data_IF_905048529928
#
_entry.id   IF_905048529928
#
_cell.length_a   1.000
_cell.length_b   1.000
_cell.length_c   1.000
_cell.angle_alpha   90.00
_cell.angle_beta   90.00
_cell.angle_gamma   90.00
#
_symmetry.space_group_name_H-M   'P 1'
#
loop_
_entity.id
_entity.type
_entity.pdbx_description
1 polymer ?
#
# COMPACT_ATOMS: atom_id res chain seq x y z
N UNK A 1 10.77 -14.76 -1.69
CA UNK A 1 10.35 -14.21 -2.66
C UNK A 1 10.51 -11.95 -2.86
N UNK A 2 11.13 -11.90 -1.63
CA UNK A 2 11.18 -10.57 -2.08
C UNK A 2 12.29 -10.33 -0.97
N UNK A 3 13.50 -10.81 -0.79
CA UNK A 3 14.49 -10.69 -0.08
C UNK A 3 15.59 -9.67 0.06
N UNK A 4 15.10 -9.35 -1.70
CA UNK A 4 16.17 -8.08 -2.09
C UNK A 4 15.83 -7.36 -3.20
N UNK A 5 13.73 -7.02 -2.88
CA UNK A 5 12.89 -6.07 -3.37
C UNK A 5 13.22 -4.67 -3.35
N UNK A 6 13.50 -3.75 -3.54
CA UNK A 6 14.07 -2.40 -2.78
C UNK A 6 12.45 -1.12 -3.21
N UNK A 7 11.46 -1.76 -3.81
CA UNK A 7 10.25 -1.07 -3.97
C UNK A 7 9.51 -1.30 -2.98
N UNK A 8 8.53 -0.03 -3.16
CA UNK A 8 7.46 -0.35 -2.15
C UNK A 8 6.50 -1.65 -2.04
N UNK A 9 5.51 -1.28 -1.38
CA UNK A 9 4.34 -2.35 -1.21
C UNK A 9 3.54 -2.57 -2.71
N UNK A 10 3.44 -1.26 -3.10
CA UNK A 10 2.77 -0.73 -4.43
C UNK A 10 3.21 0.55 -4.97
N UNK A 11 3.87 0.86 -6.19
CA UNK A 11 4.49 2.16 -6.51
C UNK A 11 2.89 3.21 -6.42
N UNK A 12 3.12 4.36 -6.29
CA UNK A 12 1.98 5.64 -6.58
C UNK A 12 1.06 5.42 -5.27
N UNK A 13 1.18 4.26 -4.27
CA UNK A 13 0.47 3.83 -2.98
C UNK A 13 0.89 5.45 -1.75
N UNK A 14 -0.37 5.65 -1.37
CA UNK A 14 -0.07 7.16 -0.96
C UNK A 14 -0.59 6.76 0.68
N UNK A 15 -0.04 5.21 1.50
CA UNK A 15 -0.18 4.58 2.76
C UNK A 15 1.30 5.01 3.40
N UNK A 16 1.49 5.16 4.07
CA UNK A 16 2.28 5.44 5.45
C UNK A 16 3.05 4.75 5.25
N UNK A 17 2.97 3.33 4.68
CA UNK A 17 4.27 1.82 4.30
C UNK A 17 4.47 2.16 2.85
N UNK A 18 4.19 2.91 2.14
CA UNK A 18 4.58 3.24 0.45
C UNK A 18 4.88 4.73 0.78
N UNK A 19 4.78 5.53 1.02
CA UNK A 19 5.50 7.07 1.09
C UNK A 19 4.84 7.52 2.38
N UNK A 20 5.70 7.39 2.97
CA UNK A 20 6.14 7.86 4.61
C UNK A 20 6.37 9.27 4.96
N UNK A 21 6.91 9.71 3.74
CA UNK A 21 7.44 11.43 3.60
C UNK A 21 5.91 11.84 3.82
N UNK A 22 4.54 11.74 2.89
CA UNK A 22 3.96 12.30 3.14
C UNK A 22 2.66 12.09 4.42
N UNK A 23 3.90 11.28 5.41
CA UNK A 23 2.61 10.85 6.76
C UNK A 23 3.16 10.99 7.59
N UNK A 24 3.98 12.55 7.54
CA UNK A 24 5.05 13.16 8.78
C UNK A 24 5.61 11.74 9.70
N UNK A 25 6.04 10.70 8.79
CA UNK A 25 6.64 9.73 9.53
C UNK A 25 8.13 9.18 9.23
N UNK A 26 9.19 9.30 10.17
CA UNK A 26 10.59 10.30 9.82
C UNK A 26 11.46 8.24 9.22
N UNK A 27 11.76 7.69 8.00
CA UNK A 27 12.26 7.02 7.62
C UNK A 27 13.51 7.06 7.32
N UNK A 28 14.85 6.74 6.96
CA UNK A 28 16.18 6.68 5.98
C UNK A 28 15.78 7.64 5.16
N UNK A 29 16.05 9.05 4.90
CA UNK A 29 15.98 10.14 3.91
C UNK A 29 14.47 10.24 3.02
N UNK A 30 13.89 9.60 4.30
CA UNK A 30 12.28 9.75 3.52
C UNK A 30 11.93 8.68 2.69
N UNK A 31 12.74 7.44 2.55
CA UNK A 31 11.92 6.12 1.77
C UNK A 31 10.88 5.80 2.29
N UNK A 32 10.67 5.18 1.22
CA UNK A 32 9.34 4.02 1.28
C UNK A 32 10.22 3.13 2.01
N UNK A 33 8.82 2.34 3.00
CA UNK A 33 9.42 0.68 3.83
C UNK A 33 9.69 -0.38 2.17
N UNK A 34 10.46 -0.81 1.79
CA UNK A 34 10.63 -1.96 0.91
C UNK A 34 10.21 -3.41 1.13
N UNK A 35 9.42 -3.99 0.33
CA UNK A 35 9.31 -5.36 0.27
C UNK A 35 10.56 -6.32 1.16
N UNK A 36 11.60 -6.15 0.64
CA UNK A 36 12.52 -6.58 1.49
C UNK A 36 12.58 -6.30 2.51
N UNK A 37 12.90 -4.81 3.37
CA UNK A 37 12.79 -4.69 4.40
C UNK A 37 11.18 -5.26 5.50
N UNK A 38 9.93 -5.11 4.66
CA UNK A 38 9.14 -5.88 5.43
C UNK A 38 9.00 -7.39 5.80
N UNK A 39 9.63 -8.22 4.39
CA UNK A 39 9.96 -9.44 4.37
C UNK A 39 10.51 -9.45 5.96
N UNK A 40 12.06 -9.07 5.89
CA UNK A 40 12.84 -9.26 7.19
C UNK A 40 12.54 -8.78 8.77
N UNK A 41 11.41 -7.93 8.36
CA UNK A 41 10.10 -7.62 9.58
C UNK A 41 9.53 -8.87 9.96
N UNK A 42 8.67 -9.38 9.20
CA UNK A 42 7.68 -10.38 8.96
C UNK A 42 8.95 -12.38 9.78
N UNK A 43 9.62 -12.45 8.98
CA UNK A 43 10.35 -12.95 9.61
C UNK A 43 11.18 -12.90 10.63
N UNK A 44 11.40 -12.15 10.64
CA UNK A 44 12.07 -11.63 12.52
C UNK A 44 11.33 -11.61 13.51
N UNK A 45 9.71 -11.79 13.45
CA UNK A 45 8.30 -12.18 14.51
C UNK A 45 8.85 -10.75 14.82
N UNK A 46 8.72 -9.18 14.37
CA UNK A 46 8.92 -7.94 14.61
C UNK A 46 7.64 -7.45 13.94
N UNK A 47 6.35 -6.86 15.30
CA UNK A 47 5.30 -6.14 15.20
C UNK A 47 4.74 -5.23 14.25
N UNK A 48 6.22 -4.40 13.82
CA UNK A 48 6.33 -3.87 12.89
C UNK A 48 5.85 -3.77 11.29
N UNK A 49 6.43 -5.59 11.19
CA UNK A 49 6.18 -5.96 9.87
C UNK A 49 4.32 -5.93 9.57
N UNK A 50 3.83 -6.63 10.33
CA UNK A 50 2.11 -6.68 10.31
C UNK A 50 1.48 -5.38 10.28
N UNK A 51 1.83 -4.39 10.72
CA UNK A 51 1.47 -3.36 11.37
C UNK A 51 1.57 -1.95 9.67
N UNK A 52 2.75 -2.43 8.96
CA UNK A 52 2.71 -1.82 7.87
C UNK A 52 2.53 -2.34 6.48
N UNK A 53 1.74 -3.54 6.65
CA UNK A 53 0.79 -4.21 5.87
C UNK A 53 -0.42 -3.59 6.35
N UNK A 54 -1.12 -3.94 7.55
CA UNK A 54 -2.08 -3.66 7.83
C UNK A 54 -2.83 -2.14 7.05
N UNK A 55 -1.64 -0.83 7.71
CA UNK A 55 -1.67 0.25 6.77
C UNK A 55 -2.14 0.04 5.14
N UNK A 56 -0.94 -0.30 4.73
CA UNK A 56 -1.13 -0.94 3.12
C UNK A 56 -2.03 -1.57 3.16
N UNK A 57 -2.71 -2.47 3.47
CA UNK A 57 -4.72 -3.20 3.11
C UNK A 57 -5.47 -2.33 3.28
N UNK A 58 -5.35 -1.29 4.48
CA UNK A 58 -6.43 -0.75 4.61
C UNK A 58 -6.67 0.44 3.75
N UNK A 59 -5.48 0.91 3.50
CA UNK A 59 -5.30 1.86 2.67
C UNK A 59 -5.98 1.53 0.74
N UNK A 60 -5.42 0.37 0.81
CA UNK A 60 -6.35 -0.13 -0.65
C UNK A 60 -7.96 -0.34 -0.27
N UNK A 61 -8.58 -0.71 0.64
CA UNK A 61 -9.71 -1.46 0.61
C UNK A 61 -10.16 -0.07 1.07
N UNK A 62 -9.97 0.60 1.49
CA UNK A 62 -10.44 1.91 1.17
C UNK A 62 -10.80 3.19 -0.06
N UNK A 63 -9.69 3.01 -0.84
CA UNK A 63 -9.66 3.11 -2.58
C UNK A 63 -10.24 2.76 -3.09
N UNK A 64 -10.65 1.32 -3.01
CA UNK A 64 -11.31 -0.07 -3.37
C UNK A 64 -12.51 0.42 -3.65
N UNK A 65 -13.55 0.99 -2.10
CA UNK A 65 -15.14 1.05 -1.72
C UNK A 65 -14.82 2.43 -2.14
N UNK A 66 -14.05 3.53 -1.95
CA UNK A 66 -14.55 4.70 -3.04
C UNK A 66 -14.65 4.68 -4.30
N UNK A 67 -13.89 3.86 -5.33
CA UNK A 67 -14.19 3.71 -6.63
C UNK A 67 -15.49 2.71 -7.01
N UNK A 68 -15.89 1.88 -5.71
CA UNK A 68 -16.81 1.25 -6.21
C UNK A 68 -17.78 2.08 -6.06
N UNK A 69 -18.20 3.01 -4.46
CA UNK A 69 -19.17 3.75 -4.68
C UNK A 69 -19.38 5.00 -5.68
N UNK A 70 -18.21 5.10 -6.11
CA UNK A 70 -17.86 6.42 -7.82
C UNK A 70 -19.19 5.47 -8.96
N UNK A 71 -18.46 4.11 -8.83
CA UNK A 71 -19.06 3.33 -10.02
C UNK A 71 -20.62 3.48 -9.87
N UNK A 72 -21.07 3.07 -8.61
CA UNK A 72 -22.39 3.00 -8.53
C UNK A 72 -23.45 4.14 -8.85
N UNK A 73 -22.74 5.37 -8.13
CA UNK A 73 -23.43 6.51 -8.38
C UNK A 73 -23.22 6.88 -10.15
N UNK A 74 -21.90 6.75 -10.33
CA UNK A 74 -22.27 6.85 -11.89
C UNK A 74 -22.55 6.35 -13.09
N UNK A 75 -23.06 4.80 -12.31
CA UNK A 75 -23.36 4.01 -13.28
C UNK A 75 -22.23 3.33 -14.24
N UNK A 76 -20.93 4.00 -14.09
CA UNK A 76 -19.58 3.58 -14.60
C UNK A 76 -18.84 2.63 -14.52
N UNK A 77 -19.64 1.32 -14.61
CA UNK A 77 -18.90 -0.16 -14.26
C UNK A 77 -17.57 -0.12 -15.23
N UNK A 78 -17.41 0.19 -16.48
CA UNK A 78 -16.89 -0.08 -16.94
C UNK A 78 -15.32 0.93 -16.88
N UNK A 79 -15.35 2.30 -16.11
CA UNK A 79 -14.15 2.83 -16.02
C UNK A 79 -13.82 2.22 -14.70
N UNK A 80 -14.57 1.68 -13.61
CA UNK A 80 -14.41 0.75 -12.36
C UNK A 80 -13.02 -0.12 -12.81
N UNK A 81 -13.91 -0.96 -14.33
CA UNK A 81 -13.25 -2.10 -14.40
C UNK A 81 -11.66 -1.84 -15.15
N UNK A 82 -11.58 -1.06 -16.28
CA UNK A 82 -10.50 -0.30 -16.25
C UNK A 82 -9.10 0.85 -15.31
N UNK A 83 -9.77 1.41 -14.40
CA UNK A 83 -9.44 1.35 -13.09
C UNK A 83 -8.37 0.50 -12.14
N UNK A 84 -9.51 -0.93 -12.34
CA UNK A 84 -8.20 -2.26 -11.64
C UNK A 84 -8.50 -3.48 -12.37
N UNK A 85 -7.15 -3.11 -13.25
CA UNK A 85 -7.09 -4.42 -14.30
C UNK A 85 -6.94 -5.63 -13.35
N UNK A 86 -7.23 -6.94 -13.68
CA UNK A 86 -7.41 -7.74 -12.86
C UNK A 86 -5.35 -8.68 -12.70
#
# INVERSE_FOLDING_TARGET
KHARDDRPIEEGCDCPACDPASHAWATYQGRHFSRAYIRHLIISNEMLGPILVTLHNLRYFQRLMTDLRLAITEDDWEGFKRKRPR
#
